data_IF_920208495571
#
_entry.id   IF_920208495571
#
_cell.length_a   1.000
_cell.length_b   1.000
_cell.length_c   1.000
_cell.angle_alpha   90.00
_cell.angle_beta   90.00
_cell.angle_gamma   90.00
#
_symmetry.space_group_name_H-M   'P 1'
#
loop_
_entity.id
_entity.type
_entity.pdbx_description
1 polymer ?
#
# COMPACT_ATOMS: atom_id res chain seq x y z
N UNK A 1 14.76 22.07 12.61
CA UNK A 1 13.60 21.51 13.28
C UNK A 1 12.41 22.76 12.77
N UNK A 2 12.20 23.52 13.12
CA UNK A 2 10.90 24.20 11.96
C UNK A 2 10.75 23.97 10.10
N UNK A 3 11.78 23.42 9.80
CA UNK A 3 11.31 23.06 9.03
C UNK A 3 11.21 21.61 8.49
N UNK A 4 11.45 20.55 9.26
CA UNK A 4 10.90 19.39 9.46
C UNK A 4 8.97 19.64 9.91
N UNK A 5 9.03 20.43 11.16
CA UNK A 5 7.35 20.51 11.42
C UNK A 5 6.49 20.63 10.19
N UNK A 6 7.08 21.92 9.39
CA UNK A 6 6.47 22.34 8.39
C UNK A 6 6.62 20.77 7.36
N UNK A 7 7.34 20.39 6.87
CA UNK A 7 7.24 19.40 6.04
C UNK A 7 6.57 18.20 6.55
N UNK A 8 6.38 17.66 8.26
CA UNK A 8 5.44 16.66 8.22
C UNK A 8 4.24 17.09 8.20
N UNK A 9 3.46 18.36 8.26
CA UNK A 9 2.41 18.97 8.20
C UNK A 9 2.08 18.68 6.69
N UNK A 10 2.91 19.49 6.28
CA UNK A 10 2.58 19.00 4.54
C UNK A 10 1.98 17.68 4.01
N UNK A 11 2.74 16.69 4.55
CA UNK A 11 2.92 15.26 4.65
C UNK A 11 1.95 14.45 5.20
N UNK A 12 1.55 15.26 6.02
CA UNK A 12 0.27 14.69 6.52
C UNK A 12 -1.27 15.29 6.40
N UNK A 13 -0.83 16.40 5.37
CA UNK A 13 -1.96 16.82 4.69
C UNK A 13 -2.07 16.33 3.00
N UNK A 14 -0.96 15.85 2.47
CA UNK A 14 -1.12 14.78 1.38
C UNK A 14 -1.68 13.87 1.78
N UNK A 15 -1.21 12.98 2.83
CA UNK A 15 -2.09 11.52 3.05
C UNK A 15 -3.14 11.53 3.36
N UNK A 16 -3.75 12.45 3.79
CA UNK A 16 -5.18 12.40 3.81
C UNK A 16 -6.09 12.79 2.65
N UNK A 17 -5.48 13.98 1.56
CA UNK A 17 -5.75 13.90 0.41
C UNK A 17 -6.01 12.66 -0.79
N UNK A 18 -4.41 12.03 -0.44
CA UNK A 18 -4.59 10.66 -1.08
C UNK A 18 -5.20 9.45 -0.66
N UNK A 19 -5.54 9.74 0.67
CA UNK A 19 -6.10 8.43 1.01
C UNK A 19 -6.99 8.39 2.18
N UNK A 20 -8.32 8.48 2.25
CA UNK A 20 -8.87 8.71 3.43
C UNK A 20 -8.92 7.06 4.09
N UNK A 21 -8.56 5.83 3.40
CA UNK A 21 -8.64 4.62 4.52
C UNK A 21 -7.87 4.36 5.12
N UNK A 22 -6.29 4.94 4.94
CA UNK A 22 -5.13 4.73 5.46
C UNK A 22 -4.85 5.85 6.27
N UNK A 23 -5.20 7.16 6.43
CA UNK A 23 -5.34 7.90 6.76
C UNK A 23 -5.65 7.98 8.44
N UNK A 24 -6.62 7.58 8.29
CA UNK A 24 -7.58 6.92 10.10
C UNK A 24 -6.78 6.07 10.48
N UNK A 25 -6.59 4.87 10.24
CA UNK A 25 -5.56 3.79 11.06
C UNK A 25 -4.26 4.43 11.36
N UNK A 26 -3.07 5.25 10.13
CA UNK A 26 -2.25 6.03 10.72
C UNK A 26 -2.24 6.84 11.63
N UNK A 27 -3.27 7.67 12.62
CA UNK A 27 -3.75 8.34 13.20
C UNK A 27 -3.34 8.18 14.60
N UNK A 28 -4.07 6.99 14.74
CA UNK A 28 -3.54 6.07 15.51
C UNK A 28 -2.43 5.70 16.70
N UNK A 29 -1.47 5.43 15.54
CA UNK A 29 -0.21 5.42 15.96
C UNK A 29 0.89 6.74 16.52
N UNK A 30 2.15 6.16 17.42
CA UNK A 30 2.27 6.95 17.96
C UNK A 30 3.64 7.59 17.02
N UNK A 31 4.02 9.02 17.51
CA UNK A 31 5.25 9.52 17.15
C UNK A 31 6.21 9.49 15.97
N UNK A 32 6.95 8.66 15.90
CA UNK A 32 7.77 7.95 14.87
C UNK A 32 7.58 7.15 14.16
N UNK A 33 6.73 6.56 14.68
CA UNK A 33 6.30 5.27 14.28
C UNK A 33 5.03 5.59 12.84
N UNK A 34 4.24 6.71 13.59
CA UNK A 34 3.32 7.45 13.02
C UNK A 34 4.07 8.15 11.37
N UNK A 35 5.22 8.53 11.87
CA UNK A 35 5.64 9.48 10.38
C UNK A 35 6.41 8.57 9.60
N UNK A 36 6.84 7.10 10.54
CA UNK A 36 7.34 6.44 9.38
C UNK A 36 6.33 5.80 8.63
N UNK A 37 5.05 5.25 8.57
CA UNK A 37 4.14 4.95 8.63
C UNK A 37 3.31 5.78 7.57
N UNK A 38 3.42 7.11 7.45
CA UNK A 38 2.69 8.31 6.70
C UNK A 38 3.82 8.28 5.94
N UNK A 39 5.09 8.34 5.90
CA UNK A 39 5.94 8.27 4.82
C UNK A 39 6.36 7.46 3.64
N UNK A 40 6.29 6.44 4.23
CA UNK A 40 5.97 5.14 3.80
C UNK A 40 4.90 4.81 2.97
N UNK A 41 3.77 5.04 3.47
CA UNK A 41 2.57 5.24 2.39
C UNK A 41 2.74 6.19 1.31
N UNK A 42 3.18 8.10 1.96
CA UNK A 42 3.64 8.60 0.21
C UNK A 42 4.42 8.16 -0.80
N UNK A 43 5.63 7.65 0.10
CA UNK A 43 6.69 6.77 -0.88
C UNK A 43 5.81 5.93 -1.82
N UNK A 44 5.58 4.86 -1.54
CA UNK A 44 4.35 3.95 -2.30
C UNK A 44 3.68 4.77 -3.18
N UNK A 45 2.68 5.96 -2.92
CA UNK A 45 1.70 6.12 -2.93
C UNK A 45 2.39 6.94 -4.85
N UNK A 46 3.55 7.57 -4.17
CA UNK A 46 4.54 8.54 -5.15
C UNK A 46 4.62 7.70 -6.61
N UNK A 47 4.89 6.44 -6.50
CA UNK A 47 5.22 5.35 -7.52
C UNK A 47 4.03 4.62 -7.86
N UNK A 48 3.16 4.44 -7.15
CA UNK A 48 1.56 3.95 -7.57
C UNK A 48 1.06 4.55 -8.59
N UNK A 49 1.12 6.20 -8.71
CA UNK A 49 0.61 7.11 -9.73
C UNK A 49 1.26 6.66 -11.06
N UNK A 50 2.33 6.87 -11.05
CA UNK A 50 3.39 6.36 -12.11
C UNK A 50 2.92 4.92 -12.69
N UNK A 51 2.41 4.27 -11.99
CA UNK A 51 2.18 2.96 -12.44
C UNK A 51 0.56 2.63 -13.33
N UNK A 52 -0.09 3.63 -12.56
CA UNK A 52 -2.09 3.43 -12.55
C UNK A 52 -2.16 5.05 -13.90
N UNK A 53 -1.30 5.95 -13.77
CA UNK A 53 -1.64 7.22 -14.52
C UNK A 53 -1.91 6.44 -16.02
N UNK A 54 -3.36 6.85 -16.61
CA UNK A 54 -4.07 6.68 -17.45
C UNK A 54 -3.11 6.98 -19.25
N UNK A 55 -2.55 8.49 -18.99
CA UNK A 55 -1.75 9.01 -19.97
C UNK A 55 -0.31 8.74 -20.09
N UNK A 56 0.06 7.46 -19.60
CA UNK A 56 1.69 7.54 -19.64
C UNK A 56 1.53 5.86 -20.45
N UNK A 57 2.08 6.03 -21.52
CA UNK A 57 2.73 4.50 -22.29
C UNK A 57 3.17 3.42 -20.82
N UNK A 58 2.66 1.95 -21.37
CA UNK A 58 3.40 1.16 -20.58
C UNK A 58 4.85 1.02 -20.61
N UNK A 59 5.61 1.79 -21.82
CA UNK A 59 6.81 1.49 -21.73
C UNK A 59 7.57 2.81 -20.84
N UNK A 60 7.25 3.81 -20.78
CA UNK A 60 7.77 4.96 -20.05
C UNK A 60 7.32 4.70 -18.96
N UNK A 61 5.98 4.11 -18.25
CA UNK A 61 5.95 3.61 -17.03
C UNK A 61 6.97 2.59 -16.41
N UNK A 62 7.18 1.64 -17.38
CA UNK A 62 8.15 0.35 -16.76
C UNK A 62 9.92 1.46 -16.56
N UNK A 63 10.47 2.11 -17.75
CA UNK A 63 11.12 2.65 -18.01
C UNK A 63 11.24 3.88 -16.19
N UNK A 64 10.74 4.48 -16.00
CA UNK A 64 10.43 5.50 -14.92
C UNK A 64 10.69 4.74 -13.44
N UNK A 65 9.85 3.29 -13.66
CA UNK A 65 9.86 2.54 -12.22
C UNK A 65 11.05 2.35 -12.33
N UNK A 66 11.68 1.30 -13.01
CA UNK A 66 12.77 0.94 -13.31
C UNK A 66 13.88 1.68 -12.75
N UNK A 67 13.98 3.09 -13.21
CA UNK A 67 14.50 4.03 -13.42
C UNK A 67 14.68 4.77 -11.10
N UNK A 68 13.21 4.68 -11.40
CA UNK A 68 13.05 5.35 -9.75
C UNK A 68 13.64 3.85 -8.49
N UNK A 69 13.39 2.57 -8.58
CA UNK A 69 13.44 1.25 -8.22
C UNK A 69 15.64 1.21 -8.08
N UNK A 70 16.12 1.84 -8.80
CA UNK A 70 17.68 1.93 -8.75
C UNK A 70 18.01 2.88 -8.06
N UNK A 71 17.84 4.27 -8.56
CA UNK A 71 17.75 5.51 -7.18
C UNK A 71 17.34 5.21 -5.81
N UNK A 72 15.99 4.76 -5.61
CA UNK A 72 15.75 3.92 -4.02
C UNK A 72 16.68 3.64 -3.34
N UNK A 73 17.46 2.22 -4.37
CA UNK A 73 18.34 0.84 -3.64
C UNK A 73 19.87 1.88 -3.18
N UNK A 74 20.13 2.85 -3.94
CA UNK A 74 21.33 3.34 -3.86
C UNK A 74 21.43 5.03 -2.72
N UNK A 75 22.25 5.03 -1.67
CA UNK A 75 21.94 5.96 -0.51
C UNK A 75 23.56 7.18 -1.39
N UNK A 76 23.18 8.41 -0.73
CA UNK A 76 21.80 8.79 -0.82
C UNK A 76 20.78 9.00 -1.80
N UNK A 77 19.83 9.11 -1.18
CA UNK A 77 18.93 9.28 -2.67
C UNK A 77 18.80 10.40 -3.45
N UNK A 78 19.16 10.20 -5.11
CA UNK A 78 19.96 11.32 -5.95
C UNK A 78 18.09 12.18 -6.57
N UNK A 79 17.74 12.90 -5.83
CA UNK A 79 16.13 13.54 -6.24
C UNK A 79 16.53 14.33 -7.80
N UNK A 80 17.69 15.05 -7.78
CA UNK A 80 17.98 15.61 -9.40
C UNK A 80 17.73 14.59 -10.23
N UNK A 81 18.44 13.25 -10.39
CA UNK A 81 18.71 12.08 -11.18
C UNK A 81 16.66 11.94 -11.43
N UNK A 82 16.07 11.66 -10.29
CA UNK A 82 14.76 11.14 -10.26
C UNK A 82 13.90 12.13 -10.32
N UNK A 83 14.06 13.71 -10.65
CA UNK A 83 13.19 14.82 -11.30
C UNK A 83 13.31 14.73 -12.68
N UNK A 84 14.74 14.34 -13.03
CA UNK A 84 15.22 14.30 -14.51
C UNK A 84 14.07 13.15 -15.02
N UNK A 85 14.40 12.06 -14.57
CA UNK A 85 13.57 10.88 -15.13
C UNK A 85 12.34 11.29 -15.42
N UNK A 86 11.32 11.35 -14.42
CA UNK A 86 10.30 11.82 -14.54
C UNK A 86 9.78 13.15 -15.01
N UNK A 87 10.32 14.08 -16.04
CA UNK A 87 10.43 15.48 -16.20
C UNK A 87 9.45 15.68 -17.60
N UNK A 88 9.76 14.48 -18.42
CA UNK A 88 8.41 14.55 -19.59
C UNK A 88 7.03 14.66 -19.07
N UNK A 89 6.45 14.01 -18.06
CA UNK A 89 5.26 13.44 -17.19
C UNK A 89 4.97 14.92 -16.21
N UNK A 90 6.27 16.15 -15.96
CA UNK A 90 6.00 16.53 -14.91
C UNK A 90 4.82 16.88 -14.37
N UNK A 91 4.13 17.54 -15.70
CA UNK A 91 3.10 19.03 -15.75
C UNK A 91 1.38 17.82 -15.11
N UNK A 92 1.56 16.58 -15.14
CA UNK A 92 -0.04 15.65 -14.83
C UNK A 92 0.67 14.62 -13.88
N UNK A 93 1.86 14.56 -13.49
CA UNK A 93 2.31 13.73 -12.40
C UNK A 93 1.87 14.79 -10.85
N UNK A 94 1.06 13.90 -10.00
CA UNK A 94 0.41 14.18 -8.78
C UNK A 94 1.10 14.96 -7.90
N UNK A 95 1.48 15.90 -7.14
CA UNK A 95 2.47 16.44 -5.89
C UNK A 95 3.14 15.12 -4.81
N UNK A 96 2.71 14.54 -4.86
CA UNK A 96 2.97 13.41 -3.82
C UNK A 96 3.86 12.46 -4.58
N UNK A 97 3.74 12.41 -6.28
CA UNK A 97 5.14 11.59 -6.71
C UNK A 97 5.89 12.49 -6.93
N UNK A 98 6.19 14.29 -7.68
CA UNK A 98 6.94 14.84 -7.54
C UNK A 98 7.96 15.03 -6.20
N UNK A 99 7.14 14.62 -5.14
CA UNK A 99 7.99 15.19 -4.13
C UNK A 99 8.12 13.80 -3.01
N UNK A 100 8.86 12.67 -3.92
CA UNK A 100 9.40 11.42 -3.03
C UNK A 100 10.05 11.80 -2.15
N UNK A 101 11.32 12.71 -2.67
CA UNK A 101 12.42 12.87 -1.78
C UNK A 101 12.08 13.97 -0.54
N UNK A 102 10.93 14.05 -0.86
CA UNK A 102 10.75 15.12 0.59
C UNK A 102 9.76 14.04 1.88
N UNK A 103 9.21 12.77 1.07
CA UNK A 103 8.87 11.55 1.93
C UNK A 103 10.18 10.79 2.83
N UNK A 104 11.21 10.87 1.50
CA UNK A 104 12.00 10.33 1.77
C UNK A 104 12.83 10.77 2.92
N UNK A 105 12.82 12.02 2.99
CA UNK A 105 13.81 12.97 4.05
C UNK A 105 13.14 13.24 5.04
N UNK A 106 11.84 13.03 5.06
CA UNK A 106 11.24 13.26 6.45
C UNK A 106 10.62 11.74 7.25
N UNK A 107 11.08 10.64 6.56
CA UNK A 107 11.31 9.49 7.16
C UNK A 107 12.04 9.09 8.18
N UNK A 108 11.69 9.03 9.56
CA UNK A 108 13.21 8.75 10.39
C UNK A 108 14.10 7.79 9.94
N UNK A 109 15.83 8.53 10.33
CA UNK A 109 16.76 7.93 10.06
C UNK A 109 16.75 6.05 10.46
N UNK A 110 16.42 6.00 11.66
CA UNK A 110 16.07 4.48 11.91
C UNK A 110 15.75 3.57 11.00
N UNK A 111 14.69 3.66 9.88
CA UNK A 111 13.94 2.98 9.20
C UNK A 111 13.73 3.77 7.54
N UNK A 112 15.00 4.62 7.68
CA UNK A 112 14.72 5.11 6.18
C UNK A 112 15.69 3.95 5.08
N UNK A 113 15.94 3.38 5.12
CA UNK A 113 16.52 2.62 4.78
C UNK A 113 15.91 1.67 3.70
N UNK A 114 15.15 0.60 5.28
CA UNK A 114 14.34 -0.03 4.70
C UNK A 114 12.91 0.64 3.83
N UNK A 115 12.39 1.70 4.64
CA UNK A 115 11.35 2.00 3.59
C UNK A 115 11.62 1.89 2.07
N UNK A 116 12.62 2.89 1.61
CA UNK A 116 13.64 2.99 0.44
C UNK A 116 13.37 1.85 -0.09
N UNK A 117 14.08 0.73 0.26
CA UNK A 117 14.59 -0.62 0.06
C UNK A 117 12.85 -1.53 -0.34
N UNK A 118 12.27 -0.89 0.17
CA UNK A 118 10.66 -1.49 0.46
C UNK A 118 9.95 -1.06 -1.22
N UNK A 119 10.12 0.01 -1.27
CA UNK A 119 9.40 0.74 -2.13
C UNK A 119 10.35 0.76 -3.22
N UNK A 120 11.55 0.44 -3.16
CA UNK A 120 12.35 -0.32 -4.80
C UNK A 120 11.88 -1.43 -4.94
N UNK A 121 11.62 -2.73 -4.07
CA UNK A 121 11.28 -3.63 -4.50
C UNK A 121 9.74 -3.20 -5.34
N UNK A 122 9.07 -2.61 -4.50
CA UNK A 122 7.41 -2.25 -5.02
C UNK A 122 7.57 -2.11 -6.66
N UNK A 123 8.72 -0.52 -6.80
CA UNK A 123 8.49 -0.20 -7.89
C UNK A 123 9.23 -0.92 -9.55
N UNK A 124 10.06 -1.92 -8.97
CA UNK A 124 10.74 -3.28 -9.31
C UNK A 124 9.20 -3.99 -9.80
N UNK A 125 8.70 -4.65 -9.19
CA UNK A 125 7.44 -5.13 -9.39
C UNK A 125 6.40 -4.58 -9.95
N UNK A 126 6.54 -3.72 -10.28
CA UNK A 126 5.19 -2.97 -10.79
C UNK A 126 5.41 -2.16 -12.36
N UNK A 127 7.09 -1.96 -12.44
CA UNK A 127 7.70 -2.18 -13.69
C UNK A 127 7.28 -3.45 -14.73
N UNK A 128 7.89 -4.44 -13.99
CA UNK A 128 7.83 -5.67 -14.41
C UNK A 128 5.71 -5.98 -15.02
N UNK A 129 5.21 -6.35 -14.30
CA UNK A 129 3.88 -6.08 -14.27
C UNK A 129 3.28 -5.30 -15.16
N UNK A 130 3.85 -3.95 -15.15
CA UNK A 130 3.44 -2.82 -15.99
C UNK A 130 3.62 -3.55 -17.96
N UNK A 131 4.88 -4.11 -17.91
CA UNK A 131 5.27 -5.22 -19.07
C UNK A 131 4.23 -6.20 -19.50
N UNK A 132 4.03 -6.87 -18.50
CA UNK A 132 3.12 -7.92 -18.67
C UNK A 132 1.33 -7.61 -18.57
N UNK A 133 1.11 -6.31 -18.89
CA UNK A 133 0.03 -5.90 -18.95
C UNK A 133 -1.26 -5.87 -17.97
N UNK A 134 -0.38 -6.38 -16.85
CA UNK A 134 -1.39 -6.36 -15.39
C UNK A 134 -2.27 -7.48 -16.16
N UNK A 135 -1.94 -8.94 -16.61
CA UNK A 135 -2.75 -9.78 -17.03
C UNK A 135 -2.03 -11.14 -16.16
N UNK A 136 -2.96 -11.63 -15.18
CA UNK A 136 -2.53 -13.42 -14.28
C UNK A 136 -3.44 -13.89 -15.24
N UNK A 137 -2.18 -15.02 -15.46
CA UNK A 137 -2.95 -16.10 -16.04
C UNK A 137 -2.99 -17.66 -14.90
N UNK A 138 -1.87 -17.26 -14.14
CA UNK A 138 -2.21 -18.82 -12.60
C UNK A 138 -1.91 -17.96 -11.55
N UNK A 139 -1.99 -18.86 -10.22
CA UNK A 139 -2.20 -18.38 -9.45
C UNK A 139 -1.03 -17.91 -8.85
N UNK A 140 0.09 -18.31 -9.39
CA UNK A 140 1.35 -18.12 -8.79
C UNK A 140 1.24 -16.45 -9.60
N UNK A 141 0.99 -16.33 -10.55
CA UNK A 141 0.75 -14.97 -11.26
C UNK A 141 0.35 -13.87 -9.87
N UNK A 142 -1.10 -14.34 -9.54
CA UNK A 142 -1.49 -13.48 -9.07
C UNK A 142 -0.70 -13.56 -7.36
N UNK A 143 -0.60 -14.35 -7.09
CA UNK A 143 0.94 -14.76 -5.28
C UNK A 143 1.91 -13.22 -5.93
N UNK A 144 2.09 -13.30 -7.04
CA UNK A 144 3.74 -12.39 -7.27
C UNK A 144 3.03 -11.11 -7.38
N UNK A 145 1.87 -10.95 -8.02
CA UNK A 145 1.49 -9.38 -8.04
C UNK A 145 0.79 -9.15 -7.05
N UNK A 146 0.28 -9.44 -6.18
CA UNK A 146 -0.46 -9.13 -5.12
C UNK A 146 0.95 -9.18 -3.76
N UNK A 147 1.93 -9.84 -3.62
CA UNK A 147 3.27 -9.93 -3.07
C UNK A 147 3.96 -8.24 -3.25
N UNK A 148 4.07 -7.71 -4.59
CA UNK A 148 5.04 -6.80 -4.70
C UNK A 148 4.48 -5.59 -4.29
N UNK A 149 2.66 -5.22 -4.83
CA UNK A 149 1.87 -3.87 -4.31
C UNK A 149 1.50 -4.26 -3.18
N UNK A 150 1.33 -5.51 -2.22
CA UNK A 150 0.69 -5.23 -1.12
C UNK A 150 1.44 -6.41 -0.24
N UNK A 151 1.98 -7.66 -0.26
CA UNK A 151 2.49 -8.29 0.78
C UNK A 151 3.90 -7.73 1.24
N UNK A 152 4.56 -7.35 -0.02
CA UNK A 152 5.61 -6.63 0.42
C UNK A 152 5.10 -5.75 1.97
N UNK A 153 4.44 -4.98 1.64
CA UNK A 153 3.85 -3.59 2.17
C UNK A 153 3.80 -4.26 3.92
N UNK A 154 3.12 -5.43 4.16
CA UNK A 154 3.20 -6.19 5.21
C UNK A 154 4.39 -6.59 6.02
N UNK A 155 5.75 -6.98 4.96
CA UNK A 155 6.58 -7.48 5.65
C UNK A 155 7.39 -6.02 6.39
N UNK A 156 7.37 -4.91 5.19
CA UNK A 156 7.80 -3.85 5.77
C UNK A 156 7.28 -2.97 7.15
N UNK A 157 6.21 -3.38 6.99
CA UNK A 157 5.47 -2.85 8.15
C UNK A 157 5.49 -3.51 9.80
N UNK A 158 5.97 -4.83 9.63
CA UNK A 158 6.89 -5.66 10.51
C UNK A 158 7.97 -5.11 10.53
N UNK A 159 8.62 -5.03 10.17
CA UNK A 159 9.89 -4.35 10.77
C UNK A 159 10.15 -3.08 11.11
N UNK A 160 8.88 -2.46 10.79
CA UNK A 160 8.57 -0.87 12.05
C UNK A 160 8.34 -1.07 13.34
N UNK A 161 7.40 -2.32 13.16
CA UNK A 161 6.82 -3.00 13.99
C UNK A 161 8.08 -3.53 15.25
N UNK A 162 8.81 -3.85 14.88
CA UNK A 162 10.60 -4.43 15.17
C UNK A 162 11.39 -3.36 15.93
N UNK A 163 11.27 -2.30 14.98
CA UNK A 163 12.07 -1.38 15.21
C UNK A 163 11.53 -0.35 16.47
N UNK A 164 10.68 -0.03 16.57
CA UNK A 164 10.21 0.96 17.24
C UNK A 164 9.52 0.43 18.60
N UNK A 165 8.69 -1.08 18.31
CA UNK A 165 7.60 -1.26 19.46
C UNK A 165 8.45 -3.19 19.57
N UNK A 166 9.06 -3.32 19.24
CA UNK A 166 9.89 -4.83 19.82
C UNK A 166 9.44 -5.27 19.16
N UNK A 167 8.27 -5.56 18.41
CA UNK A 167 6.87 -6.85 18.10
C UNK A 167 7.08 -7.94 17.15
N UNK A 168 7.93 -9.37 17.18
CA UNK A 168 7.80 -9.80 16.28
C UNK A 168 6.68 -10.24 15.40
N UNK A 169 6.60 -10.54 14.69
CA UNK A 169 5.71 -11.50 13.93
C UNK A 169 6.24 -12.21 12.43
N UNK A 170 4.73 -13.45 12.39
CA UNK A 170 5.27 -14.20 11.06
C UNK A 170 5.46 -13.84 9.94
N UNK A 171 6.31 -13.58 9.06
CA UNK A 171 6.51 -13.05 7.79
C UNK A 171 5.52 -13.50 6.72
N UNK A 172 4.84 -14.60 7.21
CA UNK A 172 3.92 -15.21 6.36
C UNK A 172 2.16 -14.85 6.26
N UNK A 173 2.53 -14.99 7.48
CA UNK A 173 0.78 -13.99 8.19
C UNK A 173 0.80 -12.44 7.47
N UNK A 174 2.44 -11.95 7.58
CA UNK A 174 2.37 -10.52 6.90
C UNK A 174 1.56 -10.09 5.94
N UNK A 175 2.41 -11.21 4.70
CA UNK A 175 2.58 -11.23 3.32
C UNK A 175 1.09 -11.17 2.92
N UNK A 176 0.19 -12.35 3.75
CA UNK A 176 -1.09 -12.86 3.77
C UNK A 176 -2.03 -11.47 3.89
N UNK A 177 -1.89 -10.99 5.15
CA UNK A 177 -2.51 -9.76 5.14
C UNK A 177 -2.70 -8.85 4.16
N UNK A 178 -1.46 -8.64 3.82
CA UNK A 178 -1.26 -7.74 2.84
C UNK A 178 -2.16 -7.84 1.39
N UNK A 179 -1.73 -9.24 1.00
CA UNK A 179 -2.54 -10.01 -0.22
C UNK A 179 -3.90 -9.83 -0.13
N UNK A 180 -4.65 -10.22 1.29
CA UNK A 180 -6.07 -10.33 1.19
C UNK A 180 -6.67 -8.75 1.04
N UNK A 181 -6.20 -7.71 1.52
CA UNK A 181 -6.84 -6.50 1.48
C UNK A 181 -6.19 -6.09 -0.20
N UNK A 182 -5.31 -6.28 -0.77
CA UNK A 182 -5.27 -6.11 -2.21
C UNK A 182 -6.53 -7.29 -3.36
N UNK A 183 -6.51 -8.20 -2.77
CA UNK A 183 -7.79 -9.15 -3.43
C UNK A 183 -9.02 -8.53 -3.16
N UNK A 184 -8.99 -7.75 -1.98
CA UNK A 184 -10.94 -7.20 -2.06
C UNK A 184 -10.51 -5.99 -2.95
N UNK A 185 -9.37 -5.21 -3.07
CA UNK A 185 -9.52 -4.37 -4.11
C UNK A 185 -10.00 -4.84 -5.86
N UNK A 186 -8.91 -5.92 -5.85
CA UNK A 186 -9.43 -6.79 -6.90
C UNK A 186 -10.52 -7.18 -7.70
N UNK A 187 -11.18 -7.59 -6.36
CA UNK A 187 -12.97 -8.07 -6.63
C UNK A 187 -13.70 -6.78 -6.54
N UNK A 188 -13.42 -5.33 -6.03
CA UNK A 188 -14.03 -4.89 -5.97
C UNK A 188 -14.22 -3.53 -7.51
N UNK A 189 -12.95 -3.51 -8.34
CA UNK A 189 -12.22 -3.32 -9.70
C UNK A 189 -12.46 -4.14 -10.42
N UNK A 190 -13.41 -5.70 -10.71
CA UNK A 190 -12.82 -6.51 -11.29
C UNK A 190 -13.50 -5.58 -12.90
N UNK A 191 -14.55 -4.65 -12.67
CA UNK A 191 -15.23 -4.71 -13.94
C UNK A 191 -14.74 -3.31 -14.75
N UNK A 192 -13.86 -2.50 -13.85
CA UNK A 192 -13.38 -1.19 -14.08
C UNK A 192 -11.85 -1.92 -14.97
N UNK A 193 -11.33 -2.73 -14.39
CA UNK A 193 -10.01 -3.34 -14.77
C UNK A 193 -10.19 -4.21 -15.61
N UNK A 194 -11.40 -4.68 -16.42
CA UNK A 194 -11.55 -5.67 -17.42
C UNK A 194 -12.25 -4.63 -19.09
N UNK A 195 -12.39 -3.45 -18.59
CA UNK A 195 -12.98 -2.18 -19.38
C UNK A 195 -11.50 -1.94 -20.32
N UNK A 196 -10.49 -2.01 -19.10
CA UNK A 196 -9.13 -1.67 -19.22
C UNK A 196 -8.17 -2.78 -19.77
N UNK A 197 -8.72 -3.60 -20.21
CA UNK A 197 -7.58 -4.67 -20.62
C UNK A 197 -7.08 -5.78 -19.57
N UNK A 198 -7.01 -5.37 -18.33
CA UNK A 198 -6.83 -5.74 -16.96
C UNK A 198 -7.43 -6.91 -16.41
N UNK A 199 -6.52 -7.78 -16.27
CA UNK A 199 -6.99 -9.36 -15.28
C UNK A 199 -6.40 -9.71 -14.44
N UNK A 200 -6.86 -9.51 -13.45
CA UNK A 200 -5.86 -10.45 -11.88
C UNK A 200 -6.49 -11.56 -11.68
N UNK A 201 -7.57 -12.00 -12.57
CA UNK A 201 -7.84 -13.24 -12.28
C UNK A 201 -7.83 -14.57 -12.57
N UNK A 202 -6.95 -15.52 -12.32
CA UNK A 202 -6.22 -16.49 -13.20
C UNK A 202 -7.38 -17.04 -13.69
N UNK A 203 -6.37 -17.93 -14.58
CA UNK A 203 -7.18 -18.20 -15.35
C UNK A 203 -8.25 -19.53 -15.55
N UNK A 204 -9.64 -19.67 -15.67
CA UNK A 204 -10.44 -20.66 -15.58
C UNK A 204 -10.97 -20.46 -14.03
N UNK A 205 -10.51 -19.51 -13.08
CA UNK A 205 -11.00 -19.20 -11.57
C UNK A 205 -12.52 -18.62 -11.95
N UNK A 206 -13.58 -19.07 -11.30
CA UNK A 206 -14.89 -18.60 -10.44
C UNK A 206 -14.28 -17.30 -9.86
N UNK A 207 -15.44 -16.27 -9.82
CA UNK A 207 -15.37 -15.32 -8.64
C UNK A 207 -15.76 -15.46 -7.25
N UNK A 208 -16.23 -17.03 -7.09
CA UNK A 208 -16.22 -17.31 -5.67
C UNK A 208 -14.73 -17.88 -5.25
N UNK A 209 -13.98 -18.50 -6.66
CA UNK A 209 -12.44 -19.06 -5.95
C UNK A 209 -11.57 -17.82 -5.29
N UNK A 210 -12.14 -16.46 -6.47
CA UNK A 210 -11.56 -15.34 -5.90
C UNK A 210 -11.83 -15.08 -4.72
N UNK A 211 -13.05 -15.05 -4.42
CA UNK A 211 -13.56 -14.85 -2.54
C UNK A 211 -13.04 -15.62 -2.05
N UNK A 212 -12.67 -16.93 -2.10
CA UNK A 212 -11.79 -17.91 -1.50
C UNK A 212 -10.22 -17.20 -1.53
N UNK A 213 -9.60 -17.27 -1.79
CA UNK A 213 -8.31 -16.41 -1.93
C UNK A 213 -8.41 -15.31 -1.08
N UNK A 214 -9.03 -14.60 -1.31
CA UNK A 214 -9.06 -13.35 -0.36
C UNK A 214 -9.47 -13.61 0.75
N UNK A 215 -10.37 -14.58 1.31
CA UNK A 215 -10.58 -15.25 2.74
C UNK A 215 -9.70 -16.06 3.38
N UNK A 216 -9.31 -16.55 2.48
CA UNK A 216 -7.67 -17.64 3.44
C UNK A 216 -6.36 -16.05 3.51
N UNK A 217 -6.54 -15.25 2.69
CA UNK A 217 -5.39 -14.70 3.04
C UNK A 217 -5.93 -13.57 4.20
N UNK A 218 -7.19 -13.27 4.53
CA UNK A 218 -7.72 -12.13 5.28
C UNK A 218 -7.51 -13.34 6.61
N UNK A 219 -7.79 -14.80 6.90
CA UNK A 219 -7.55 -15.71 7.59
C UNK A 219 -6.47 -15.41 8.34
N UNK A 220 -4.93 -15.22 7.42
CA UNK A 220 -3.69 -15.02 7.60
C UNK A 220 -3.71 -13.57 8.86
N UNK A 221 -4.44 -12.51 8.03
CA UNK A 221 -4.55 -11.47 8.63
C UNK A 221 -4.44 -11.26 10.04
N UNK A 222 -5.89 -11.97 10.35
CA UNK A 222 -6.74 -12.60 11.49
C UNK A 222 -5.29 -12.87 12.59
N UNK A 223 -4.66 -13.50 12.17
CA UNK A 223 -3.84 -14.61 12.75
C UNK A 223 -2.75 -13.79 13.30
N UNK A 224 -2.52 -12.60 12.47
CA UNK A 224 -1.29 -11.65 12.22
C UNK A 224 -1.68 -10.47 13.53
N UNK A 225 -3.15 -10.40 13.26
CA UNK A 225 -3.32 -9.50 14.55
C UNK A 225 -3.28 -9.66 15.80
N UNK A 226 -3.65 -11.50 16.11
CA UNK A 226 -2.67 -11.82 17.02
C UNK A 226 -1.62 -11.66 18.31
N UNK A 227 -0.95 -11.84 17.32
CA UNK A 227 0.51 -11.34 17.61
C UNK A 227 1.10 -10.06 17.86
N UNK A 228 0.21 -9.17 18.09
CA UNK A 228 0.39 -7.85 18.04
C UNK A 228 -0.06 -7.14 19.18
N UNK A 229 0.55 -7.00 20.44
CA UNK A 229 0.56 -6.91 21.64
C UNK A 229 0.07 -5.09 22.30
N UNK A 230 0.51 -4.47 21.01
CA UNK A 230 0.53 -3.16 21.57
C UNK A 230 -0.68 -2.31 20.76
N UNK A 231 -1.19 -1.56 21.67
CA UNK A 231 -2.73 -1.08 21.03
C UNK A 231 -3.04 -0.36 20.05
N UNK A 232 -2.19 0.60 19.77
CA UNK A 232 -1.90 1.95 18.70
C UNK A 232 -1.77 0.82 17.57
N UNK A 233 -0.71 -0.08 17.34
CA UNK A 233 -0.54 -1.08 16.30
C UNK A 233 -1.42 -1.70 15.50
N UNK A 234 -2.11 -2.47 17.08
CA UNK A 234 -3.47 -2.99 16.71
C UNK A 234 -4.77 -2.23 16.31
N UNK A 235 -5.09 -1.28 16.94
CA UNK A 235 -5.51 -0.49 15.81
C UNK A 235 -5.71 0.15 14.55
N UNK A 236 -4.35 0.16 14.02
CA UNK A 236 -3.86 0.39 12.68
C UNK A 236 -4.06 -1.07 11.75
N UNK A 237 -3.70 -2.62 12.66
CA UNK A 237 -3.90 -3.30 12.05
C UNK A 237 -5.36 -3.66 11.80
N UNK A 238 -6.20 -3.52 12.86
CA UNK A 238 -7.83 -3.77 12.94
C UNK A 238 -8.22 -3.13 12.40
N UNK A 239 -8.31 -1.94 11.83
CA UNK A 239 -9.42 -0.72 11.27
C UNK A 239 -9.14 -1.53 9.31
N UNK A 240 -7.99 -1.73 9.15
CA UNK A 240 -8.54 -2.13 7.85
C UNK A 240 -9.12 -3.35 7.27
N UNK A 241 -8.95 -4.48 8.40
CA UNK A 241 -9.29 -5.83 8.16
C UNK A 241 -10.79 -5.76 8.27
N UNK A 242 -11.07 -5.01 9.20
CA UNK A 242 -12.59 -5.19 9.41
C UNK A 242 -13.20 -4.87 8.16
N UNK A 243 -13.06 -3.12 7.70
CA UNK A 243 -13.04 -2.60 6.44
C UNK A 243 -13.35 -3.50 5.77
N UNK A 244 -12.26 -4.85 4.76
CA UNK A 244 -12.18 -5.39 3.92
C UNK A 244 -13.03 -6.48 4.09
N UNK A 245 -13.38 -6.99 5.82
CA UNK A 245 -14.66 -8.06 5.42
C UNK A 245 -16.04 -7.26 5.42
N UNK A 246 -16.10 -6.43 5.71
CA UNK A 246 -17.57 -5.90 5.72
C UNK A 246 -17.63 -5.43 3.78
N UNK A 247 -16.61 -4.89 3.53
CA UNK A 247 -16.56 -4.59 1.80
C UNK A 247 -16.96 -5.94 1.26
N UNK A 248 -16.45 -7.23 1.65
CA UNK A 248 -16.72 -8.68 0.84
C UNK A 248 -18.31 -8.80 1.37
N UNK A 249 -18.93 -8.32 2.27
CA UNK A 249 -19.83 -8.89 2.90
C UNK A 249 -20.86 -7.84 1.89
N UNK A 250 -20.81 -6.59 1.86
CA UNK A 250 -21.67 -5.87 0.85
C UNK A 250 -21.65 -6.16 -0.90
N UNK A 251 -20.35 -6.67 -1.13
CA UNK A 251 -20.69 -7.33 -2.54
C UNK A 251 -21.34 -8.43 -2.26
N UNK A 252 -21.25 -9.21 -1.69
CA UNK A 252 -21.89 -10.31 -1.53
C UNK A 252 -23.28 -9.83 -1.51
N UNK A 253 -23.98 -8.83 -0.96
CA UNK A 253 -25.40 -8.48 -0.74
C UNK A 253 -25.58 -7.77 -2.09
N UNK A 254 -24.82 -7.64 -3.49
CA UNK A 254 -24.85 -6.72 -4.64
C UNK A 254 -24.51 -5.02 -4.50
N UNK A 255 -24.25 -4.92 -3.31
CA UNK A 255 -23.36 -3.36 -3.28
C UNK A 255 -21.84 -3.17 -3.30
N UNK A 256 -21.18 -2.69 -3.89
CA UNK A 256 -19.77 -2.41 -3.81
C UNK A 256 -19.01 -2.18 -2.79
N UNK A 257 -19.55 -0.62 -2.54
CA UNK A 257 -18.94 0.23 -1.86
C UNK A 257 -19.43 0.32 0.20
N UNK A 258 -18.15 0.60 0.65
CA UNK A 258 -19.04 1.08 1.96
C UNK A 258 -19.06 2.56 2.27
N UNK A 259 -20.62 2.99 2.65
CA UNK A 259 -20.80 4.44 2.92
C UNK A 259 -19.82 5.17 3.98
N UNK A 260 -19.29 6.05 3.96
CA UNK A 260 -18.96 6.60 5.19
C UNK A 260 -19.17 6.88 6.15
N UNK A 261 -20.04 6.94 6.40
CA UNK A 261 -21.01 6.63 7.93
C UNK A 261 -20.83 5.33 8.62
N UNK A 262 -20.61 3.94 7.82
CA UNK A 262 -20.12 2.59 7.91
C UNK A 262 -18.58 2.80 8.19
N UNK A 263 -18.05 3.32 7.81
CA UNK A 263 -16.58 3.34 7.74
C UNK A 263 -16.19 4.01 9.16
N UNK A 264 -17.07 5.17 9.61
CA UNK A 264 -16.82 5.74 10.85
C UNK A 264 -17.18 4.86 12.08
N UNK A 265 -18.31 4.09 11.70
CA UNK A 265 -19.19 3.71 13.06
C UNK A 265 -17.89 2.38 12.88
N UNK A 266 -17.56 1.92 12.23
CA UNK A 266 -16.60 0.30 12.34
C UNK A 266 -15.37 1.00 13.47
N UNK A 267 -14.91 1.99 12.76
CA UNK A 267 -13.73 2.89 13.49
C UNK A 267 -14.01 2.90 14.75
N UNK A 268 -15.01 3.29 15.46
CA UNK A 268 -15.83 3.88 16.79
C UNK A 268 -15.83 2.50 17.34
N UNK A 269 -16.45 1.38 16.79
CA UNK A 269 -16.93 0.58 17.46
C UNK A 269 -15.50 -0.66 17.97
N UNK A 270 -14.34 -0.43 16.75
CA UNK A 270 -12.89 -1.65 17.19
C UNK A 270 -12.29 -0.43 18.37
N UNK A 271 -12.74 1.25 18.70
CA UNK A 271 -11.99 1.86 19.13
C UNK A 271 -12.13 1.47 20.63
N UNK A 272 -13.53 1.57 20.84
CA UNK A 272 -14.47 1.30 22.26
C UNK A 272 -13.96 -0.52 22.44
N UNK A 273 -13.99 -1.66 21.65
CA UNK A 273 -13.30 -2.76 22.01
C UNK A 273 -12.33 -3.31 21.82
N UNK A 274 -11.10 -2.39 21.57
CA UNK A 274 -9.91 -2.68 21.53
C UNK A 274 -9.09 -1.99 22.87
N UNK A 275 -8.58 -3.23 23.81
CA UNK A 275 -8.16 -2.44 25.29
C UNK A 275 -6.52 -2.57 24.87
#
# INVERSE_FOLDING_TARGET
VVQQKQLYKEAMNVLKATSRTFFIPITFLEKDMKTTVATAYLCMRAIDEIEDHEDITVEEKARMLTKTAELLSTQPFDNAAYLAEIDAYKSILPEVTLRLNDWITLCPDAIRQRVAASTSEMAGGMAKWALKGWVCHTKEDLDDYTYYVAGLVGVMLSDIWKTFANIDTDRDLAIGYGRGLQVVNILRNQDEDAERGVSFVPDGWTREELFAYANNNLEKAEAYNKQITKRSILMFCKIPLALAHKTLKTMHSGNEKLTRAEVEATVAELDEHTK
#
